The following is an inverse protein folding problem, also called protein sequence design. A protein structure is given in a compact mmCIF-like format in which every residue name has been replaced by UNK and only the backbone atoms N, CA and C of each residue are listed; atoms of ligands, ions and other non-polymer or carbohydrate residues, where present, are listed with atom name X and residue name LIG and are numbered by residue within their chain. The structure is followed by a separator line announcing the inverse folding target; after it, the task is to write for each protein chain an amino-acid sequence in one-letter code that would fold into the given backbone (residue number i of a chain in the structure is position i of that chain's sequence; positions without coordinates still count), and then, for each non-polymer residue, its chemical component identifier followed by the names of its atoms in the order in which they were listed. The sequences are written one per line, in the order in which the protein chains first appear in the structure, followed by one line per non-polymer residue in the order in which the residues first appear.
data_IF_142929606938
#
_entry.id   IF_142929606938
#
_cell.length_a   1.000
_cell.length_b   1.000
_cell.length_c   1.000
_cell.angle_alpha   90.00
_cell.angle_beta   90.00
_cell.angle_gamma   90.00
#
_symmetry.space_group_name_H-M   'P 1'
#
loop_
_entity.id
_entity.type
_entity.pdbx_description
1 polymer ?
#
# COMPACT_ATOMS: atom_id res chain seq x y z
N UNK A 1 13.22 21.16 -0.49
CA UNK A 1 12.45 20.68 0.38
C UNK A 1 12.91 19.33 -0.13
N UNK A 2 13.39 17.91 0.84
CA UNK A 2 13.67 16.24 -0.12
C UNK A 2 12.41 15.72 0.56
N UNK A 3 11.47 14.79 -0.27
CA UNK A 3 10.19 14.48 -0.23
C UNK A 3 10.82 12.73 0.25
N UNK A 4 10.72 12.28 1.22
CA UNK A 4 10.91 11.02 1.99
C UNK A 4 9.83 10.03 1.19
N UNK A 5 9.95 9.46 1.18
CA UNK A 5 8.99 7.81 0.89
C UNK A 5 9.50 6.68 1.48
N UNK A 6 8.99 6.11 2.63
CA UNK A 6 8.96 4.91 2.53
C UNK A 6 8.75 3.86 1.27
N UNK A 7 9.19 2.80 1.31
CA UNK A 7 9.24 1.97 0.02
C UNK A 7 8.87 0.51 0.67
N UNK A 8 7.85 -0.10 0.36
CA UNK A 8 7.21 -1.64 0.84
C UNK A 8 6.64 -2.61 -0.17
N UNK A 9 7.44 -3.36 -0.72
CA UNK A 9 7.11 -3.80 -1.74
C UNK A 9 6.33 -4.71 -1.56
N UNK A 10 6.58 -5.65 -0.17
CA UNK A 10 5.55 -6.73 0.23
C UNK A 10 6.01 -8.05 -0.78
N UNK A 11 4.82 -8.48 -1.01
CA UNK A 11 5.17 -10.11 -1.31
C UNK A 11 4.70 -9.93 -2.96
N UNK A 12 4.89 -11.34 -3.51
CA UNK A 12 4.41 -12.04 -5.06
C UNK A 12 4.91 -10.74 -5.95
N UNK A 13 3.78 -10.44 -6.21
CA UNK A 13 3.49 -9.59 -7.48
C UNK A 13 4.45 -8.01 -7.05
N UNK A 14 4.11 -7.42 -6.17
CA UNK A 14 4.85 -6.28 -5.19
C UNK A 14 6.14 -6.27 -5.83
N UNK A 15 7.08 -7.03 -5.57
CA UNK A 15 8.47 -7.31 -5.61
C UNK A 15 8.58 -7.07 -7.81
N UNK A 16 7.72 -7.01 -8.05
CA UNK A 16 8.17 -6.73 -9.44
C UNK A 16 7.11 -5.10 -9.94
N UNK A 17 6.40 -4.90 -9.75
CA UNK A 17 5.78 -3.93 -10.11
C UNK A 17 6.22 -2.25 -9.29
N UNK A 18 6.58 -2.54 -8.03
CA UNK A 18 7.44 -1.27 -7.29
C UNK A 18 8.67 -0.51 -7.94
N UNK A 19 9.27 -1.58 -8.39
CA UNK A 19 10.60 -1.36 -8.81
C UNK A 19 9.57 -0.57 -10.26
N UNK A 20 8.57 -0.83 -11.13
CA UNK A 20 8.49 -0.23 -12.07
C UNK A 20 7.89 0.83 -12.21
N UNK A 21 7.40 0.78 -10.38
CA UNK A 21 6.43 2.31 -10.02
C UNK A 21 7.25 3.29 -10.18
N UNK A 22 8.55 2.87 -9.20
CA UNK A 22 9.86 3.91 -8.96
C UNK A 22 10.41 4.73 -10.37
N UNK A 23 10.46 3.64 -11.60
CA UNK A 23 11.23 4.55 -12.76
C UNK A 23 10.06 5.48 -12.99
N UNK A 24 8.74 5.45 -13.08
CA UNK A 24 7.31 6.71 -13.26
C UNK A 24 7.93 7.43 -12.18
N UNK A 25 7.93 7.12 -10.99
CA UNK A 25 7.89 8.50 -10.03
C UNK A 25 9.18 9.40 -10.58
N UNK A 26 10.41 8.87 -10.30
CA UNK A 26 11.93 9.38 -10.64
C UNK A 26 11.27 10.21 -12.29
N UNK A 27 10.82 9.97 -12.86
CA UNK A 27 10.72 10.67 -14.39
C UNK A 27 9.42 11.77 -13.70
N UNK A 28 8.32 11.44 -12.82
CA UNK A 28 7.13 12.64 -12.90
C UNK A 28 8.09 13.81 -11.71
N UNK A 29 8.66 13.27 -11.03
CA UNK A 29 9.15 14.15 -10.38
C UNK A 29 10.54 15.08 -10.65
N UNK A 30 11.39 14.59 -11.79
CA UNK A 30 12.50 14.98 -12.30
C UNK A 30 11.80 16.53 -12.95
N UNK A 31 10.59 15.89 -13.75
CA UNK A 31 10.35 16.91 -14.92
C UNK A 31 9.28 17.68 -14.15
N UNK A 32 9.32 18.41 -12.90
CA UNK A 32 8.92 18.90 -11.89
C UNK A 32 10.03 19.43 -10.91
N UNK A 33 11.10 19.21 -10.78
CA UNK A 33 12.38 18.98 -10.61
C UNK A 33 11.99 19.47 -8.97
N UNK A 34 11.61 18.25 -8.69
CA UNK A 34 11.23 17.65 -6.98
C UNK A 34 12.14 17.06 -6.47
N UNK A 35 13.20 16.99 -5.61
CA UNK A 35 13.79 15.99 -5.28
C UNK A 35 13.09 15.23 -3.76
N UNK A 36 13.77 13.80 -3.99
CA UNK A 36 13.34 12.62 -3.22
C UNK A 36 14.55 11.83 -2.42
N UNK A 37 13.83 11.16 -1.99
CA UNK A 37 14.53 9.67 -1.05
C UNK A 37 14.00 9.00 -0.41
N UNK A 38 14.41 7.39 -0.51
CA UNK A 38 13.61 6.23 -0.62
C UNK A 38 14.49 5.55 0.59
N UNK A 39 13.37 5.07 1.18
CA UNK A 39 14.00 3.96 2.51
C UNK A 39 13.14 2.39 1.95
N UNK A 40 13.67 1.35 1.41
CA UNK A 40 13.13 0.74 1.79
C UNK A 40 13.00 -0.22 2.73
N UNK A 41 11.73 -0.99 2.84
CA UNK A 41 11.15 -1.86 4.24
C UNK A 41 11.26 -3.72 4.01
N UNK A 42 11.45 -4.20 4.07
CA UNK A 42 11.58 -5.59 3.80
C UNK A 42 10.27 -6.54 4.99
N UNK A 43 9.08 -6.13 4.35
CA UNK A 43 7.79 -6.15 5.45
C UNK A 43 7.07 -6.96 4.11
N UNK A 44 6.33 -8.41 4.79
CA UNK A 44 5.85 -8.63 4.16
C UNK A 44 5.90 -10.37 4.62
N UNK A 45 5.54 -11.59 3.81
CA UNK A 45 5.65 -13.01 4.24
C UNK A 45 7.13 -13.26 4.43
N UNK A 46 8.26 -13.19 3.78
CA UNK A 46 9.76 -13.24 3.54
C UNK A 46 10.25 -13.03 4.96
N UNK A 47 10.01 -11.71 5.95
CA UNK A 47 10.12 -11.27 6.81
C UNK A 47 9.22 -12.46 7.90
N UNK A 48 8.25 -12.48 7.69
CA UNK A 48 7.47 -13.18 8.68
C UNK A 48 7.88 -14.45 8.61
N UNK A 49 8.93 -15.37 7.75
CA UNK A 49 9.11 -16.83 7.72
C UNK A 49 10.24 -16.70 8.99
N UNK A 50 11.02 -15.62 8.00
CA UNK A 50 12.41 -15.67 8.48
C UNK A 50 11.78 -14.91 10.52
N UNK A 51 11.36 -14.28 10.99
CA UNK A 51 11.71 -13.77 12.11
C UNK A 51 10.44 -13.87 13.16
N UNK A 52 9.20 -14.44 12.30
CA UNK A 52 7.78 -14.20 13.31
C UNK A 52 7.05 -13.32 13.01
N UNK A 53 7.08 -11.76 12.78
CA UNK A 53 7.33 -10.37 13.38
C UNK A 53 6.87 -9.79 11.69
N UNK A 54 5.58 -9.37 11.62
CA UNK A 54 5.16 -8.29 10.28
C UNK A 54 5.46 -6.95 10.53
N UNK A 55 5.48 -6.14 11.26
CA UNK A 55 5.63 -4.42 11.76
C UNK A 55 5.94 -4.46 12.79
N UNK A 56 7.11 -4.68 13.11
CA UNK A 56 7.52 -3.67 14.72
C UNK A 56 7.39 -2.54 14.82
N UNK A 57 7.45 -2.45 16.05
CA UNK A 57 6.74 -0.50 16.35
C UNK A 57 7.71 -0.13 15.96
N UNK A 58 9.49 -0.40 16.13
CA UNK A 58 10.53 0.72 15.80
C UNK A 58 10.38 0.48 13.75
N UNK A 59 9.74 -0.19 13.38
CA UNK A 59 9.32 -0.11 11.99
C UNK A 59 8.30 1.28 11.46
N UNK A 60 7.48 1.34 12.55
CA UNK A 60 6.49 2.45 12.56
C UNK A 60 7.07 3.42 12.80
N UNK A 61 7.74 3.34 13.86
CA UNK A 61 8.57 5.00 13.99
C UNK A 61 9.38 5.24 13.14
N UNK A 62 9.96 4.21 12.16
CA UNK A 62 10.47 4.29 11.03
C UNK A 62 9.88 5.00 9.82
N UNK A 63 8.84 4.70 9.69
CA UNK A 63 7.97 5.03 8.59
C UNK A 63 7.26 6.05 8.71
N UNK A 64 6.68 6.41 10.25
CA UNK A 64 6.12 7.96 10.21
C UNK A 64 7.03 8.93 9.99
N UNK A 65 8.43 8.66 9.94
CA UNK A 65 9.39 9.69 9.58
C UNK A 65 9.52 10.40 8.13
N UNK A 66 8.61 9.65 7.51
CA UNK A 66 8.20 10.00 6.04
C UNK A 66 7.20 10.38 5.66
N UNK A 67 7.12 11.21 4.32
CA UNK A 67 6.17 11.65 3.73
C UNK A 67 5.24 11.10 3.21
N UNK A 68 5.65 9.75 2.51
CA UNK A 68 4.75 8.84 1.80
C UNK A 68 5.10 7.60 1.86
N UNK A 69 4.38 6.92 1.87
CA UNK A 69 4.43 5.24 1.46
C UNK A 69 3.96 4.52 0.26
N UNK A 70 5.09 4.01 -0.60
CA UNK A 70 4.54 3.57 -1.54
C UNK A 70 4.43 1.92 -1.54
N UNK A 71 3.39 1.42 -1.27
CA UNK A 71 3.32 -0.14 -0.95
C UNK A 71 3.01 -0.66 -2.42
N UNK A 72 3.37 -1.72 -2.32
CA UNK A 72 3.28 -2.90 -3.34
C UNK A 72 2.12 -3.61 -2.90
N UNK A 73 2.35 -5.06 -2.88
CA UNK A 73 1.42 -6.27 -2.73
C UNK A 73 1.67 -6.91 -1.25
N UNK A 74 0.71 -7.24 -0.61
CA UNK A 74 0.97 -7.89 0.71
C UNK A 74 0.29 -8.95 0.37
N UNK A 75 0.31 -10.57 1.02
CA UNK A 75 -0.38 -11.42 0.98
C UNK A 75 0.81 -12.65 0.04
N UNK A 76 0.79 -13.71 0.75
CA UNK A 76 1.39 -15.42 0.55
C UNK A 76 0.80 -16.20 1.27
N UNK A 77 0.12 -17.02 -0.05
CA UNK A 77 -0.64 -18.07 0.34
C UNK A 77 0.26 -19.32 1.70
N UNK A 78 1.36 -18.85 1.47
CA UNK A 78 2.31 -19.77 2.97
C UNK A 78 2.41 -19.22 4.06
N UNK A 79 1.75 -18.18 4.36
CA UNK A 79 1.54 -16.98 5.67
C UNK A 79 -0.18 -17.54 5.92
N UNK A 80 -0.23 -17.88 7.30
CA UNK A 80 -1.77 -18.31 7.76
C UNK A 80 -2.65 -17.04 7.29
N UNK A 81 -3.84 -16.94 6.88
CA UNK A 81 -4.93 -16.12 6.44
C UNK A 81 -4.98 -14.90 7.63
N UNK A 82 -5.18 -13.80 7.56
CA UNK A 82 -4.99 -12.36 8.11
C UNK A 82 -3.91 -11.92 9.09
N UNK A 83 -2.77 -12.81 9.30
CA UNK A 83 -1.46 -12.18 9.54
C UNK A 83 -0.64 -11.23 9.67
N UNK A 84 -0.88 -11.01 7.64
CA UNK A 84 -0.45 -10.04 7.28
C UNK A 84 -1.21 -8.67 6.88
N UNK A 85 -2.42 -9.06 6.66
CA UNK A 85 -3.23 -8.04 6.69
C UNK A 85 -3.60 -7.20 7.77
N UNK A 86 -3.62 -8.31 8.98
CA UNK A 86 -4.03 -7.42 10.43
C UNK A 86 -2.27 -7.18 11.16
N UNK A 87 -1.08 -7.59 10.61
CA UNK A 87 -0.13 -7.04 11.60
C UNK A 87 0.95 -6.90 10.36
N UNK A 88 0.26 -5.86 9.13
CA UNK A 88 1.15 -5.11 8.80
C UNK A 88 0.30 -4.11 8.66
N UNK A 89 -0.81 -4.41 7.36
CA UNK A 89 -1.88 -3.09 6.59
C UNK A 89 -2.68 -2.60 7.31
N UNK A 90 -3.70 -3.15 8.25
CA UNK A 90 -4.38 -2.74 9.23
C UNK A 90 -3.65 -2.17 9.73
N UNK A 91 -2.56 -2.70 10.78
CA UNK A 91 -1.35 -1.97 11.79
C UNK A 91 -0.87 -0.64 11.27
N UNK A 92 -0.47 -0.60 9.90
CA UNK A 92 -0.09 0.74 9.11
C UNK A 92 -1.50 2.06 9.38
N UNK A 93 -2.05 1.15 8.89
CA UNK A 93 -4.06 2.11 8.38
C UNK A 93 -4.07 2.81 9.62
N UNK A 94 -4.60 2.09 10.92
CA UNK A 94 -4.91 2.54 12.17
C UNK A 94 -3.53 3.71 13.18
N UNK A 95 -2.22 3.27 12.53
CA UNK A 95 -1.52 3.84 13.60
C UNK A 95 -1.10 4.70 12.62
N UNK A 96 -1.43 5.02 11.45
CA UNK A 96 -0.95 6.21 10.37
C UNK A 96 -2.28 7.34 10.44
N UNK A 97 -3.68 6.64 10.86
CA UNK A 97 -4.81 7.81 11.02
C UNK A 97 -5.16 7.47 9.42
N UNK A 98 -4.70 6.63 8.46
CA UNK A 98 -5.41 6.38 7.39
C UNK A 98 -6.98 6.16 6.72
N UNK A 99 -7.82 7.19 7.17
CA UNK A 99 -9.01 7.52 7.19
C UNK A 99 -9.41 7.53 5.68
N UNK A 100 -8.98 8.16 4.81
CA UNK A 100 -9.46 7.91 3.79
C UNK A 100 -9.06 7.32 2.50
N UNK A 101 -9.24 6.73 1.69
CA UNK A 101 -9.28 5.48 0.94
C UNK A 101 -9.65 5.52 -0.23
N UNK A 102 -9.08 6.91 -1.79
CA UNK A 102 -9.68 6.82 -2.46
C UNK A 102 -9.40 6.10 -3.58
N UNK A 103 -10.24 5.28 -4.17
CA UNK A 103 -10.37 4.10 -5.13
C UNK A 103 -10.57 4.43 -6.69
N UNK A 104 -9.96 5.32 -7.04
CA UNK A 104 -10.38 5.26 -8.64
C UNK A 104 -10.52 4.46 -9.69
N UNK A 105 -11.83 5.14 -10.42
CA UNK A 105 -11.99 3.21 -11.53
C UNK A 105 -12.72 3.87 -12.31
N UNK A 106 -11.82 3.65 -13.76
CA UNK A 106 -11.71 4.21 -15.08
C UNK A 106 -11.81 2.84 -16.10
N UNK A 107 -13.09 2.89 -17.12
CA UNK A 107 -12.75 2.26 -17.71
C UNK A 107 -11.92 2.54 -18.98
N UNK A 108 -11.13 2.02 -19.56
CA UNK A 108 -10.15 2.70 -21.23
C UNK A 108 -10.98 1.80 -22.14
N UNK A 109 -11.41 2.59 -23.29
CA UNK A 109 -11.11 1.67 -24.34
C UNK A 109 -10.09 0.65 -25.26
N UNK A 110 -10.55 -0.17 -25.31
CA UNK A 110 -9.85 -1.56 -25.72
C UNK A 110 -9.00 -2.04 -24.76
N UNK A 111 -9.05 -1.91 -23.68
CA UNK A 111 -8.59 -2.96 -22.52
C UNK A 111 -10.22 -3.95 -22.10
N UNK A 112 -10.08 -5.25 -21.99
CA UNK A 112 -10.86 -6.37 -21.74
C UNK A 112 -11.31 -5.89 -20.26
N UNK A 113 -13.02 -5.48 -20.13
CA UNK A 113 -13.53 -5.63 -19.04
C UNK A 113 -14.64 -6.60 -18.84
N UNK A 114 -14.78 -7.21 -17.57
CA UNK A 114 -15.97 -8.01 -16.95
C UNK A 114 -17.27 -7.69 -17.52
N UNK A 115 -17.65 -6.36 -17.43
CA UNK A 115 -18.87 -5.82 -17.59
C UNK A 115 -19.22 -6.06 -19.43
N UNK A 116 -20.19 -6.92 -19.51
CA UNK A 116 -20.72 -6.84 -21.07
C UNK A 116 -20.73 -5.67 -22.05
N UNK A 117 -21.31 -4.50 -21.44
CA UNK A 117 -21.25 -3.09 -21.99
C UNK A 117 -20.80 -1.80 -21.17
N UNK A 118 -19.49 -2.06 -20.21
CA UNK A 118 -18.95 -0.91 -19.73
C UNK A 118 -19.44 0.28 -20.12
N UNK A 119 -19.93 0.90 -21.40
CA UNK A 119 -20.22 2.35 -21.33
C UNK A 119 -18.96 2.99 -20.69
N UNK A 120 -18.98 4.63 -20.32
CA UNK A 120 -17.94 5.18 -20.20
C UNK A 120 -18.30 5.16 -18.39
N UNK A 121 -17.20 4.72 -17.98
CA UNK A 121 -16.68 5.11 -16.31
C UNK A 121 -15.60 5.46 -16.10
N UNK A 122 -15.53 6.56 -15.09
CA UNK A 122 -14.95 7.43 -14.83
C UNK A 122 -15.40 7.87 -13.34
N UNK A 123 -14.98 7.50 -12.33
CA UNK A 123 -15.53 7.54 -11.38
C UNK A 123 -14.31 7.46 -9.90
N UNK A 124 -14.82 8.12 -8.32
CA UNK A 124 -13.86 7.67 -7.25
C UNK A 124 -14.40 7.29 -6.60
N UNK A 125 -14.49 6.20 -5.45
CA UNK A 125 -15.40 6.00 -4.48
C UNK A 125 -13.89 6.28 -3.22
N UNK A 126 -14.90 7.06 -2.37
CA UNK A 126 -14.21 7.46 -1.30
C UNK A 126 -14.56 6.83 -0.02
N UNK A 127 -13.73 5.71 0.20
CA UNK A 127 -13.86 4.67 1.32
C UNK A 127 -13.64 5.46 2.95
N UNK A 128 -14.00 5.11 3.84
CA UNK A 128 -13.63 5.38 5.01
C UNK A 128 -12.40 4.14 5.58
N UNK A 129 -11.39 4.59 6.25
CA UNK A 129 -10.97 3.18 6.33
C UNK A 129 -10.34 2.92 7.94
N UNK A 130 -10.71 3.60 8.96
CA UNK A 130 -10.04 3.59 9.97
C UNK A 130 -11.10 3.19 11.31
N UNK A 131 -12.80 3.53 10.49
CA UNK A 131 -14.27 3.03 10.97
C UNK A 131 -14.76 1.90 11.12
N UNK A 132 -16.18 1.63 11.31
CA UNK A 132 -16.57 0.72 11.02
C UNK A 132 -16.26 -0.86 11.03
N UNK A 133 -17.08 -1.98 10.53
CA UNK A 133 -16.74 -2.88 10.57
C UNK A 133 -15.43 -3.86 10.86
N UNK A 134 -14.47 -2.96 10.49
CA UNK A 134 -12.80 -3.29 9.92
C UNK A 134 -11.89 -2.48 11.51
N UNK A 135 -12.72 -1.79 12.05
CA UNK A 135 -11.92 -0.91 13.48
C UNK A 135 -11.43 -1.90 14.59
N UNK A 136 -12.16 -3.41 14.67
CA UNK A 136 -12.20 -4.08 15.77
C UNK A 136 -12.26 -3.37 16.91
N UNK A 137 -13.41 -2.69 17.05
CA UNK A 137 -14.01 -2.34 18.13
C UNK A 137 -15.29 -3.24 18.06
N UNK A 138 -15.06 -4.35 18.77
CA UNK A 138 -16.55 -5.78 19.35
C UNK A 138 -16.31 -6.19 20.16
N UNK A 139 -17.08 -6.46 21.29
CA UNK A 139 -17.74 -7.15 22.32
C UNK A 139 -18.91 -7.75 22.11
N UNK A 140 -18.72 -8.94 22.88
CA UNK A 140 -20.24 -9.64 23.23
C UNK A 140 -20.15 -9.62 25.05
#
# INVERSE_FOLDING_TARGET
MTLKIAVIPGDGIGQEIVPEGLKVLDRVLADRAIAYSTTHFDLGARRWHATGDTLTDDDLQAIKGHDAILLGAVGDPSVPSGVLERGLLLKLRFALDHYVNLRPSKYYEGVPSPLANPGEIDFVVVREGTEGLYCGNGGA
#
